data_IF_570788816308
#
_entry.id   IF_570788816308
#
_cell.length_a   1.000
_cell.length_b   1.000
_cell.length_c   1.000
_cell.angle_alpha   90.00
_cell.angle_beta   90.00
_cell.angle_gamma   90.00
#
_symmetry.space_group_name_H-M   'P 1'
#
loop_
_entity.id
_entity.type
_entity.pdbx_description
1 polymer ?
#
# COMPACT_ATOMS: atom_id res chain seq x y z
N UNK A 1 -78.53 44.41 5.01
CA UNK A 1 -77.32 44.95 5.88
C UNK A 1 -75.95 44.00 5.21
N UNK A 2 -75.37 44.50 5.00
CA UNK A 2 -74.13 44.21 4.13
C UNK A 2 -72.49 43.68 5.42
N UNK A 3 -72.58 42.50 5.74
CA UNK A 3 -71.52 42.37 6.20
C UNK A 3 -70.12 41.76 5.75
N UNK A 4 -69.15 42.83 5.17
CA UNK A 4 -68.37 42.77 5.36
C UNK A 4 -67.24 41.63 6.17
N UNK A 5 -66.39 40.70 5.82
CA UNK A 5 -65.53 40.08 6.50
C UNK A 5 -64.01 40.44 5.86
N UNK A 6 -63.28 41.19 6.33
CA UNK A 6 -62.06 41.15 5.95
C UNK A 6 -60.82 39.52 6.35
N UNK A 7 -60.55 39.17 5.45
CA UNK A 7 -59.51 38.23 5.04
C UNK A 7 -57.59 38.70 5.33
N UNK A 8 -56.84 38.54 6.32
CA UNK A 8 -56.17 38.82 6.78
C UNK A 8 -55.01 37.88 6.85
N UNK A 9 -54.33 38.02 5.37
CA UNK A 9 -53.52 37.27 4.90
C UNK A 9 -52.20 37.54 6.05
N UNK A 10 -51.93 36.10 6.57
CA UNK A 10 -51.12 35.83 7.31
C UNK A 10 -49.72 35.59 6.58
N UNK A 11 -48.82 36.20 6.06
CA UNK A 11 -47.44 36.19 5.61
C UNK A 11 -46.58 35.27 6.27
N UNK A 12 -46.37 34.17 6.17
CA UNK A 12 -45.19 33.26 7.05
C UNK A 12 -44.13 33.37 6.92
N UNK A 13 -43.46 34.09 6.67
CA UNK A 13 -41.89 34.21 6.91
C UNK A 13 -40.98 32.88 7.51
N UNK A 14 -40.63 32.10 6.56
CA UNK A 14 -39.70 31.22 6.50
C UNK A 14 -38.64 31.66 6.02
N UNK A 15 -37.92 31.70 7.50
CA UNK A 15 -36.34 31.86 7.86
C UNK A 15 -35.40 31.08 7.16
N UNK A 16 -35.04 30.74 6.26
CA UNK A 16 -33.67 29.84 5.68
C UNK A 16 -32.93 30.52 6.58
N UNK A 17 -32.50 28.98 7.26
CA UNK A 17 -31.15 29.16 8.41
C UNK A 17 -30.08 28.76 7.42
N UNK A 18 -29.12 29.09 7.53
CA UNK A 18 -27.94 28.81 6.44
C UNK A 18 -27.47 27.19 7.29
N UNK A 19 -27.59 26.33 6.81
CA UNK A 19 -26.20 25.13 7.11
C UNK A 19 -25.17 25.80 7.03
N UNK A 20 -24.42 26.15 8.01
CA UNK A 20 -22.89 26.21 8.05
C UNK A 20 -22.48 24.44 8.00
N UNK A 21 -22.22 24.31 7.01
CA UNK A 21 -21.27 23.02 6.97
C UNK A 21 -20.20 23.42 7.17
N UNK A 22 -19.93 23.14 8.45
CA UNK A 22 -18.55 23.15 9.05
C UNK A 22 -17.63 21.65 8.56
N UNK A 23 -16.96 22.38 7.06
CA UNK A 23 -15.97 21.78 7.01
C UNK A 23 -14.95 21.13 8.01
N UNK A 24 -14.91 19.70 8.30
CA UNK A 24 -13.78 19.49 9.42
C UNK A 24 -12.49 20.06 8.55
N UNK A 25 -11.89 21.09 9.09
CA UNK A 25 -10.51 21.32 8.90
C UNK A 25 -9.53 20.88 8.13
N UNK A 26 -9.52 19.57 8.89
CA UNK A 26 -8.12 18.51 8.05
C UNK A 26 -8.31 17.22 7.60
N UNK A 27 -9.54 17.26 6.49
CA UNK A 27 -10.02 16.65 5.41
C UNK A 27 -10.05 16.75 3.94
N UNK A 28 -9.33 16.18 3.15
CA UNK A 28 -8.68 16.03 1.74
C UNK A 28 -9.68 15.62 1.15
N UNK A 29 -10.97 16.01 0.54
CA UNK A 29 -12.15 15.08 -0.66
C UNK A 29 -10.97 14.49 -1.76
N UNK A 30 -11.56 13.55 -2.02
CA UNK A 30 -10.75 12.83 -3.08
C UNK A 30 -11.17 13.75 -4.95
N UNK A 31 -9.77 13.53 -5.18
CA UNK A 31 -10.07 14.52 -6.84
C UNK A 31 -11.19 13.63 -7.90
N UNK A 32 -11.34 12.57 -7.12
CA UNK A 32 -12.37 11.65 -8.26
C UNK A 32 -13.58 11.48 -7.68
N UNK A 33 -13.73 12.13 -6.58
CA UNK A 33 -15.12 12.42 -5.86
C UNK A 33 -15.33 12.14 -4.59
N UNK A 34 -16.99 11.98 -4.02
CA UNK A 34 -17.38 11.91 -3.18
C UNK A 34 -17.69 10.35 -2.65
N UNK A 35 -17.65 9.58 -3.78
CA UNK A 35 -17.76 8.01 -3.62
C UNK A 35 -16.39 7.24 -4.03
N UNK A 36 -15.10 8.29 -4.60
CA UNK A 36 -14.36 7.57 -4.92
C UNK A 36 -13.87 6.26 -3.79
N UNK A 37 -13.36 5.24 -3.79
CA UNK A 37 -13.12 4.12 -2.86
C UNK A 37 -11.63 3.74 -3.60
N UNK A 38 -10.96 3.96 -4.50
CA UNK A 38 -9.71 3.41 -5.16
C UNK A 38 -8.47 4.06 -5.52
N UNK A 39 -8.51 5.84 -5.06
CA UNK A 39 -7.40 6.39 -5.01
C UNK A 39 -7.20 6.37 -6.23
N UNK A 40 -5.56 6.56 -6.01
CA UNK A 40 -4.50 6.23 -7.16
C UNK A 40 -4.76 5.10 -8.19
N UNK A 41 -5.78 4.29 -7.85
CA UNK A 41 -5.72 3.21 -8.77
C UNK A 41 -6.83 3.86 -10.18
N UNK A 42 -7.35 4.62 -9.81
CA UNK A 42 -8.66 5.36 -11.09
C UNK A 42 -7.27 6.18 -12.37
N UNK A 43 -5.91 6.09 -11.79
CA UNK A 43 -5.07 6.79 -13.13
C UNK A 43 -4.71 5.47 -13.71
N UNK A 44 -5.18 4.20 -13.61
CA UNK A 44 -5.02 3.33 -14.14
C UNK A 44 -6.03 3.49 -15.95
N UNK A 45 -4.79 3.21 -16.71
CA UNK A 45 -5.07 3.24 -18.51
C UNK A 45 -4.72 2.44 -19.20
N UNK A 46 -5.71 2.20 -20.54
CA UNK A 46 -4.94 1.32 -21.46
C UNK A 46 -3.75 1.47 -21.87
N UNK A 47 -3.69 3.04 -22.31
CA UNK A 47 -2.72 3.89 -22.53
C UNK A 47 -1.31 3.69 -21.82
N UNK A 48 -1.61 3.84 -20.28
CA UNK A 48 -0.05 3.88 -19.40
C UNK A 48 0.36 2.08 -19.47
N UNK A 49 -0.79 1.41 -19.95
CA UNK A 49 -0.56 -0.34 -19.72
C UNK A 49 0.05 -0.61 -20.98
N UNK A 50 -0.06 0.04 -22.34
CA UNK A 50 0.35 -0.14 -23.50
C UNK A 50 1.98 1.07 -23.48
N UNK A 51 2.42 1.76 -22.43
CA UNK A 51 3.35 2.33 -22.56
C UNK A 51 4.19 1.40 -21.48
N UNK A 52 3.69 0.73 -20.57
CA UNK A 52 4.55 0.31 -19.38
C UNK A 52 4.94 -1.38 -20.43
N UNK A 53 4.38 -1.87 -21.65
CA UNK A 53 4.50 -2.51 -21.95
C UNK A 53 5.84 -2.62 -22.52
N UNK A 54 5.94 -1.43 -23.30
CA UNK A 54 7.42 -1.13 -24.00
C UNK A 54 8.51 -1.12 -23.76
N UNK A 55 8.49 -1.49 -21.95
CA UNK A 55 9.74 -1.25 -21.34
C UNK A 55 10.26 -2.78 -20.97
N UNK A 56 9.96 -3.69 -21.77
CA UNK A 56 10.04 -4.80 -21.60
C UNK A 56 11.01 -5.21 -22.92
N UNK A 57 12.45 -4.96 -22.87
CA UNK A 57 13.55 -4.94 -23.96
C UNK A 57 13.72 -6.34 -23.59
N UNK A 58 14.12 -6.68 -22.28
CA UNK A 58 15.28 -8.21 -22.01
C UNK A 58 14.43 -9.49 -21.95
N UNK A 59 13.11 -9.52 -22.09
CA UNK A 59 11.92 -10.08 -21.75
C UNK A 59 12.10 -11.53 -20.10
N UNK A 60 13.00 -10.27 -19.38
CA UNK A 60 13.42 -11.11 -18.10
C UNK A 60 12.14 -10.54 -17.28
N UNK A 61 11.93 -11.69 -16.33
CA UNK A 61 11.13 -11.04 -15.13
C UNK A 61 11.22 -11.22 -13.74
N UNK A 62 10.74 -10.94 -12.57
CA UNK A 62 11.37 -11.09 -11.48
C UNK A 62 9.96 -10.76 -10.28
N UNK A 63 9.87 -11.76 -9.43
CA UNK A 63 8.76 -11.41 -8.34
C UNK A 63 9.16 -10.71 -7.35
N UNK A 64 8.23 -9.84 -7.05
CA UNK A 64 8.80 -8.86 -6.23
C UNK A 64 8.73 -8.92 -4.54
N UNK A 65 7.76 -10.07 -4.80
CA UNK A 65 7.47 -10.64 -3.01
C UNK A 65 8.82 -11.43 -2.28
N UNK A 66 9.02 -11.57 -1.40
CA UNK A 66 10.14 -12.11 -0.51
C UNK A 66 9.00 -13.49 0.10
N UNK A 67 9.82 -14.32 0.14
CA UNK A 67 9.60 -15.77 0.72
C UNK A 67 8.30 -15.33 2.67
N UNK A 68 7.48 -15.93 2.79
CA UNK A 68 7.25 -15.28 4.30
C UNK A 68 7.06 -16.48 4.73
N UNK A 69 8.00 -16.90 5.71
CA UNK A 69 7.95 -17.63 6.68
C UNK A 69 7.34 -17.97 8.17
N UNK A 70 7.03 -18.75 8.94
CA UNK A 70 6.85 -19.06 10.04
C UNK A 70 8.01 -18.17 11.17
N UNK A 71 8.05 -17.65 11.90
CA UNK A 71 8.63 -16.76 12.73
C UNK A 71 9.25 -15.70 12.22
N UNK A 72 8.95 -15.29 11.16
CA UNK A 72 9.37 -14.14 10.47
C UNK A 72 9.67 -13.07 11.13
N UNK A 73 10.65 -11.96 11.21
CA UNK A 73 10.12 -10.89 12.21
C UNK A 73 9.41 -9.72 11.78
N UNK A 74 8.39 -9.36 12.56
CA UNK A 74 6.98 -8.54 12.41
C UNK A 74 7.21 -7.56 13.79
N UNK A 75 6.71 -6.56 12.94
CA UNK A 75 6.09 -4.98 14.05
C UNK A 75 5.08 -6.32 15.29
N UNK A 76 5.48 -6.15 15.87
CA UNK A 76 5.12 -6.47 17.52
C UNK A 76 3.06 -6.03 17.46
N UNK A 77 2.40 -6.92 17.81
CA UNK A 77 1.76 -8.24 17.67
C UNK A 77 1.81 -9.14 17.03
N UNK A 78 2.02 -8.83 15.93
CA UNK A 78 2.16 -9.67 14.49
C UNK A 78 3.00 -10.81 14.27
N UNK A 79 2.29 -11.72 13.51
CA UNK A 79 2.64 -13.03 13.67
C UNK A 79 1.80 -13.88 12.65
N UNK A 80 2.91 -15.09 12.03
CA UNK A 80 2.14 -16.12 11.35
C UNK A 80 2.49 -17.20 11.56
N UNK A 81 1.72 -18.09 11.25
CA UNK A 81 1.32 -19.32 11.23
C UNK A 81 0.74 -20.17 9.93
N UNK A 82 1.47 -21.37 9.89
CA UNK A 82 0.88 -22.23 8.99
C UNK A 82 0.84 -23.46 8.68
N UNK A 83 0.20 -24.25 9.18
CA UNK A 83 -0.43 -25.74 8.95
C UNK A 83 -0.61 -26.45 8.06
N UNK A 84 0.09 -27.22 7.85
CA UNK A 84 -0.25 -28.44 6.59
C UNK A 84 -1.02 -29.42 7.58
N UNK A 85 -2.56 -29.47 6.77
CA UNK A 85 -3.65 -30.52 7.17
C UNK A 85 -3.40 -31.51 5.75
N UNK A 86 -3.55 -32.61 6.75
CA UNK A 86 -3.80 -33.71 6.11
C UNK A 86 -4.93 -34.64 6.24
N UNK A 87 -6.15 -34.32 5.39
CA UNK A 87 -7.52 -35.07 6.40
C UNK A 87 -7.92 -36.30 6.11
N UNK A 88 -6.32 -37.06 5.09
CA UNK A 88 -7.20 -38.70 4.39
C UNK A 88 -5.72 -39.53 4.68
N UNK A 89 -4.64 -38.69 5.54
CA UNK A 89 -3.63 -39.58 5.88
C UNK A 89 -3.70 -40.86 6.59
N UNK A 90 -3.87 -41.85 6.56
CA UNK A 90 -3.92 -42.66 7.75
C UNK A 90 -2.94 -43.85 7.28
N UNK A 91 -1.69 -44.00 7.65
CA UNK A 91 -0.43 -44.33 7.79
C UNK A 91 -1.01 -45.97 8.04
N UNK A 92 -0.64 -46.85 6.81
CA UNK A 92 -1.05 -47.75 7.11
C UNK A 92 -2.72 -48.27 7.61
N UNK A 93 -3.82 -47.65 7.17
CA UNK A 93 -4.97 -47.68 7.19
C UNK A 93 -6.03 -48.25 5.80
N UNK A 94 -6.78 -48.89 5.63
CA UNK A 94 -7.45 -48.97 4.08
C UNK A 94 -8.07 -47.23 4.92
N UNK A 95 -8.17 -46.39 3.15
CA UNK A 95 -8.73 -44.97 3.00
C UNK A 95 -9.45 -45.60 1.69
N UNK A 96 -10.02 -46.51 1.33
CA UNK A 96 -10.82 -46.48 0.11
C UNK A 96 -11.96 -45.54 0.71
N UNK A 97 -12.00 -44.17 -0.31
CA UNK A 97 -12.45 -42.99 0.21
C UNK A 97 -14.11 -42.84 -0.62
N UNK A 98 -14.57 -42.22 0.10
CA UNK A 98 -15.75 -41.67 -0.53
C UNK A 98 -15.66 -41.42 -2.23
N UNK A 99 -14.34 -40.93 -2.90
CA UNK A 99 -14.09 -41.04 -4.37
C UNK A 99 -13.93 -42.22 -4.45
N UNK A 100 -14.22 -43.24 -4.17
CA UNK A 100 -13.83 -45.04 -4.98
C UNK A 100 -12.51 -45.19 -5.57
N UNK A 101 -11.22 -44.33 -4.78
CA UNK A 101 -10.07 -44.85 -4.98
C UNK A 101 -9.00 -44.18 -3.64
N UNK A 102 -7.81 -44.66 -3.49
CA UNK A 102 -6.83 -43.99 -2.66
C UNK A 102 -6.54 -42.28 -3.08
N UNK A 103 -7.21 -41.73 -2.54
CA UNK A 103 -6.70 -40.34 -2.67
C UNK A 103 -5.72 -39.75 -1.57
N UNK A 104 -4.92 -39.19 -1.79
CA UNK A 104 -3.67 -38.66 -0.80
C UNK A 104 -3.80 -37.25 -1.05
N UNK A 105 -4.10 -36.15 -0.40
CA UNK A 105 -3.99 -34.19 -0.52
C UNK A 105 -4.05 -34.03 0.92
N UNK A 106 -3.12 -32.79 0.50
CA UNK A 106 -2.96 -31.70 1.62
C UNK A 106 -3.53 -30.37 1.31
N UNK A 107 -4.10 -29.65 2.53
CA UNK A 107 -4.62 -28.87 2.10
C UNK A 107 -3.61 -27.75 3.59
N UNK A 108 -3.80 -26.32 3.41
CA UNK A 108 -3.30 -25.46 4.47
C UNK A 108 -4.26 -25.19 5.06
N UNK A 109 -3.72 -24.22 6.47
CA UNK A 109 -4.79 -23.40 7.07
C UNK A 109 -3.60 -22.56 7.62
N UNK A 110 -3.68 -21.04 6.94
CA UNK A 110 -2.65 -19.98 7.31
C UNK A 110 -3.66 -18.74 8.77
N UNK A 111 -2.82 -18.70 9.50
CA UNK A 111 -3.47 -18.07 10.52
C UNK A 111 -1.64 -16.79 10.67
N UNK A 112 -2.27 -15.24 9.99
CA UNK A 112 -0.98 -14.15 10.21
C UNK A 112 -1.93 -13.12 10.38
N UNK A 113 -1.40 -11.55 10.35
CA UNK A 113 -1.38 -10.52 10.06
C UNK A 113 -1.39 -10.36 9.02
N UNK A 114 -2.15 -10.03 8.08
CA UNK A 114 -1.55 -9.75 6.92
C UNK A 114 -0.79 -8.98 6.17
N UNK A 115 -0.30 -7.77 6.97
CA UNK A 115 0.98 -6.98 7.58
C UNK A 115 2.01 -7.41 7.34
N UNK A 116 2.10 -8.39 7.31
CA UNK A 116 3.54 -9.33 7.56
C UNK A 116 4.32 -9.61 6.26
N UNK A 117 5.74 -9.43 5.84
CA UNK A 117 6.26 -9.73 5.09
C UNK A 117 5.75 -8.74 4.10
N UNK A 118 5.79 -8.93 2.52
CA UNK A 118 5.53 -8.33 1.25
C UNK A 118 3.42 -7.54 1.54
N UNK A 119 3.84 -6.68 1.20
CA UNK A 119 2.31 -6.14 1.60
C UNK A 119 1.74 -4.91 1.00
N UNK A 120 0.63 -4.94 0.30
CA UNK A 120 0.13 -3.59 -0.10
C UNK A 120 -0.89 -3.49 0.78
N UNK A 121 -1.14 -1.83 1.35
CA UNK A 121 -1.76 -0.92 2.29
C UNK A 121 -2.31 -0.35 1.43
N UNK A 122 -3.93 -0.66 1.64
CA UNK A 122 -4.87 -0.29 1.28
C UNK A 122 -5.22 1.30 2.28
N UNK A 123 -6.12 2.40 1.26
CA UNK A 123 -6.62 3.25 1.34
C UNK A 123 -7.66 3.25 2.74
N UNK A 124 -8.26 2.01 3.73
CA UNK A 124 -8.70 2.19 5.26
C UNK A 124 -7.10 1.53 5.90
N UNK A 125 -6.37 2.05 5.85
CA UNK A 125 -5.15 1.45 6.81
C UNK A 125 -4.39 1.97 7.52
N UNK A 126 -4.77 3.79 7.10
CA UNK A 126 -4.45 4.69 8.32
C UNK A 126 -5.05 5.95 7.84
N UNK A 127 -5.44 6.39 8.85
CA UNK A 127 -5.94 7.41 9.28
C UNK A 127 -5.35 8.65 10.38
N UNK A 128 -6.18 10.02 10.62
CA UNK A 128 -5.64 10.75 11.44
C UNK A 128 -6.63 11.36 11.97
N UNK A 129 -6.83 11.21 13.59
CA UNK A 129 -8.04 11.89 14.34
C UNK A 129 -9.41 11.05 13.67
N UNK A 130 -9.38 9.72 13.79
CA UNK A 130 -10.14 9.07 12.81
C UNK A 130 -10.70 9.33 11.81
N UNK A 131 -10.03 10.15 10.87
CA UNK A 131 -10.77 10.55 9.49
C UNK A 131 -9.41 9.82 8.78
N UNK A 132 -9.60 9.10 7.67
CA UNK A 132 -9.43 8.04 6.49
C UNK A 132 -9.21 8.99 5.22
N UNK A 133 -8.93 8.20 4.33
CA UNK A 133 -8.93 8.71 2.99
C UNK A 133 -10.72 8.90 2.81
N UNK A 134 -10.70 10.29 1.35
CA UNK A 134 -11.73 10.94 1.15
C UNK A 134 -13.14 10.85 2.32
N UNK A 135 -12.22 11.96 3.24
CA UNK A 135 -12.83 11.98 4.36
C UNK A 135 -14.24 11.14 5.03
N UNK A 136 -13.32 9.51 4.91
CA UNK A 136 -14.80 8.59 5.60
C UNK A 136 -14.07 8.59 7.03
N UNK A 137 -14.72 8.82 8.15
CA UNK A 137 -14.78 8.10 9.37
C UNK A 137 -14.71 6.93 9.75
N UNK A 138 -13.93 6.40 10.87
CA UNK A 138 -13.53 5.00 10.95
C UNK A 138 -15.06 4.62 11.48
N UNK A 139 -15.38 5.08 11.89
CA UNK A 139 -16.57 4.36 13.03
C UNK A 139 -17.92 4.74 11.64
N UNK A 140 -17.85 4.50 10.55
CA UNK A 140 -18.87 4.56 9.85
C UNK A 140 -18.47 3.49 8.32
N UNK A 141 -16.88 2.63 8.36
CA UNK A 141 -16.83 1.77 7.73
C UNK A 141 -15.92 0.95 8.17
N UNK A 142 -15.48 0.83 9.42
CA UNK A 142 -14.12 0.09 9.69
C UNK A 142 -14.85 -0.73 10.66
N UNK A 143 -14.64 -1.82 10.58
CA UNK A 143 -15.48 -3.14 11.76
C UNK A 143 -14.51 -4.09 11.91
N UNK A 144 -14.82 -5.26 12.66
CA UNK A 144 -14.29 -6.53 13.28
C UNK A 144 -14.51 -7.22 12.43
N UNK A 145 -15.43 -7.25 11.59
CA UNK A 145 -16.12 -7.77 10.33
C UNK A 145 -15.38 -7.68 9.10
N UNK A 146 -14.68 -6.73 9.09
CA UNK A 146 -14.08 -6.00 8.07
C UNK A 146 -14.26 -4.66 7.30
N UNK A 147 -13.77 -4.07 6.62
CA UNK A 147 -14.18 -2.49 5.57
C UNK A 147 -15.15 -2.65 5.53
N UNK A 148 -16.36 -1.63 5.33
CA UNK A 148 -17.59 -1.46 3.97
C UNK A 148 -17.06 -0.89 3.15
N UNK A 149 -16.15 0.12 3.75
CA UNK A 149 -15.28 1.00 1.89
C UNK A 149 -14.16 0.40 1.88
N UNK A 150 -13.79 0.83 0.84
CA UNK A 150 -12.02 0.96 0.25
C UNK A 150 -11.06 -0.22 0.91
N UNK A 151 -12.12 -1.43 0.66
CA UNK A 151 -11.22 -2.61 1.06
C UNK A 151 -10.92 -3.20 -0.33
N UNK A 152 -9.52 -4.11 -0.43
CA UNK A 152 -8.20 -4.77 -0.97
C UNK A 152 -9.50 -5.24 -2.21
N UNK A 153 -10.33 -5.71 -2.29
CA UNK A 153 -11.65 -6.43 -3.09
C UNK A 153 -11.39 -5.03 -4.16
N UNK A 154 -11.66 -4.23 -3.75
CA UNK A 154 -12.40 -3.08 -4.72
C UNK A 154 -11.09 -2.42 -5.52
N UNK A 155 -9.67 -2.59 -5.47
CA UNK A 155 -8.53 -2.04 -6.35
C UNK A 155 -8.25 -3.23 -7.68
N UNK A 156 -8.72 -2.57 -8.24
CA UNK A 156 -8.70 -2.71 -10.01
C UNK A 156 -6.74 -3.61 -9.89
N UNK A 157 -6.21 -4.48 -10.60
CA UNK A 157 -4.82 -4.99 -10.37
C UNK A 157 -4.40 -3.50 -11.05
N UNK A 158 -3.10 -3.32 -10.61
CA UNK A 158 -2.08 -2.03 -10.63
C UNK A 158 -1.29 -2.64 -11.65
N UNK A 159 -1.17 -2.38 -12.55
CA UNK A 159 -0.28 -2.37 -14.16
C UNK A 159 -0.14 -1.07 -14.52
N UNK A 160 1.43 -0.68 -14.87
CA UNK A 160 1.83 0.28 -15.01
C UNK A 160 3.50 0.44 -15.48
N UNK A 161 4.58 1.83 -15.13
CA UNK A 161 5.39 1.60 -15.22
C UNK A 161 5.63 1.92 -13.53
N UNK A 162 6.74 0.64 -13.70
CA UNK A 162 7.50 0.71 -11.95
C UNK A 162 8.96 1.31 -12.55
N UNK A 163 9.31 2.55 -11.16
CA UNK A 163 10.38 2.85 -11.27
C UNK A 163 10.83 2.46 -9.92
N UNK A 164 12.44 2.11 -10.20
CA UNK A 164 12.96 1.99 -9.14
C UNK A 164 14.03 2.96 -8.96
N UNK A 165 14.11 3.53 -7.70
CA UNK A 165 15.60 4.68 -6.74
C UNK A 165 16.07 4.28 -6.18
N UNK A 166 17.66 3.45 -6.75
CA UNK A 166 18.20 3.44 -5.70
C UNK A 166 19.19 3.96 -4.78
N UNK A 167 18.79 3.64 -3.16
CA UNK A 167 18.85 4.59 -2.63
C UNK A 167 21.10 4.63 -1.96
N UNK A 168 20.50 3.24 -1.86
CA UNK A 168 22.14 2.49 -1.47
C UNK A 168 23.08 2.93 -2.52
N UNK A 169 22.62 2.60 -3.96
CA UNK A 169 23.98 3.07 -4.77
C UNK A 169 24.01 4.76 -4.87
N UNK A 170 23.02 5.53 -3.81
CA UNK A 170 22.91 7.13 -4.33
C UNK A 170 24.28 7.46 -3.12
N UNK A 171 24.02 6.80 -1.67
CA UNK A 171 24.14 6.99 -0.37
C UNK A 171 26.15 6.01 -1.14
N UNK A 172 26.17 5.18 -1.96
CA UNK A 172 27.59 4.83 -2.24
C UNK A 172 28.36 3.28 -1.37
N UNK A 173 26.69 2.92 -0.70
CA UNK A 173 26.80 1.88 0.35
C UNK A 173 26.05 0.52 -0.05
N UNK A 174 26.01 -0.57 0.11
CA UNK A 174 25.49 -1.63 -0.28
C UNK A 174 24.44 -1.84 0.42
N UNK A 175 23.87 -1.47 1.48
CA UNK A 175 22.71 -1.26 2.70
C UNK A 175 23.47 -0.11 3.40
N UNK A 176 21.82 0.90 3.41
CA UNK A 176 21.59 1.86 4.05
C UNK A 176 21.52 1.47 5.65
N UNK A 177 21.58 2.13 6.73
CA UNK A 177 21.59 1.45 8.01
C UNK A 177 19.73 2.39 8.91
N UNK A 178 19.52 1.23 9.86
CA UNK A 178 18.28 1.98 10.33
C UNK A 178 18.32 3.60 10.97
N UNK A 179 17.09 3.96 10.70
CA UNK A 179 17.00 5.36 11.35
C UNK A 179 17.66 6.35 10.05
N UNK A 180 17.91 5.78 8.95
CA UNK A 180 18.73 6.58 8.02
C UNK A 180 17.16 7.38 7.03
N UNK A 181 17.06 8.66 7.47
CA UNK A 181 16.35 9.39 6.59
C UNK A 181 16.28 9.38 5.16
N UNK A 182 15.84 8.84 4.47
CA UNK A 182 15.77 9.64 2.27
C UNK A 182 14.73 10.90 2.53
N UNK A 183 15.70 11.81 2.49
CA UNK A 183 15.19 13.61 2.31
C UNK A 183 14.80 13.66 0.86
N UNK A 184 13.92 14.63 0.80
CA UNK A 184 13.57 15.39 -0.63
C UNK A 184 14.79 15.47 -1.27
N UNK A 185 15.63 15.85 -0.54
CA UNK A 185 16.93 16.29 -1.50
C UNK A 185 17.89 15.42 -1.78
N UNK A 186 17.94 14.17 -0.91
CA UNK A 186 18.32 12.96 -1.11
C UNK A 186 17.89 12.26 -2.93
N UNK A 187 16.03 12.26 -2.75
CA UNK A 187 15.72 12.14 -4.36
C UNK A 187 15.96 12.65 -5.19
N UNK A 188 15.29 14.23 -5.30
CA UNK A 188 16.12 14.77 -6.20
C UNK A 188 17.86 14.64 -6.67
N UNK A 189 18.68 14.42 -5.81
CA UNK A 189 19.83 14.09 -6.58
C UNK A 189 19.91 12.86 -6.71
N UNK A 190 19.16 11.49 -6.56
CA UNK A 190 19.22 10.12 -6.84
C UNK A 190 18.15 10.52 -7.85
N UNK A 191 17.36 10.47 -8.14
CA UNK A 191 16.64 10.76 -9.96
C UNK A 191 17.86 11.41 -10.69
N UNK A 192 17.59 12.41 -10.71
CA UNK A 192 19.19 13.01 -11.21
C UNK A 192 20.22 12.61 -11.40
N UNK A 193 20.84 11.68 -11.11
CA UNK A 193 22.31 10.69 -11.02
C UNK A 193 22.21 9.82 -11.71
N UNK A 194 20.62 9.06 -11.77
CA UNK A 194 20.06 7.98 -11.95
C UNK A 194 19.25 8.16 -13.56
N UNK A 195 19.52 9.47 -14.13
CA UNK A 195 18.69 9.76 -15.05
C UNK A 195 17.51 9.22 -14.88
N UNK A 196 16.47 9.40 -13.94
CA UNK A 196 14.75 8.74 -13.82
C UNK A 196 13.82 10.15 -13.80
N UNK A 197 13.04 10.13 -14.37
CA UNK A 197 11.96 11.26 -14.61
C UNK A 197 10.69 10.56 -13.92
N UNK A 198 10.22 10.92 -13.00
CA UNK A 198 9.04 10.69 -12.57
C UNK A 198 8.09 11.38 -13.10
N UNK A 199 7.09 10.26 -13.38
CA UNK A 199 5.74 10.11 -13.99
C UNK A 199 4.46 10.37 -13.27
N UNK A 200 3.25 10.86 -14.01
CA UNK A 200 1.93 10.58 -13.12
C UNK A 200 1.45 9.10 -12.97
N UNK A 201 1.06 8.51 -11.88
CA UNK A 201 0.41 7.00 -12.31
C UNK A 201 2.00 6.11 -12.21
N UNK A 202 3.25 6.79 -12.00
CA UNK A 202 4.24 5.79 -12.06
C UNK A 202 4.31 4.93 -10.34
N UNK A 203 4.63 3.54 -10.08
CA UNK A 203 4.68 2.72 -9.59
C UNK A 203 6.20 2.94 -8.85
N UNK A 204 6.50 3.82 -7.66
CA UNK A 204 7.89 4.13 -7.19
C UNK A 204 8.25 3.52 -5.92
N UNK A 205 9.78 1.98 -6.07
CA UNK A 205 9.95 1.50 -5.46
C UNK A 205 11.60 1.89 -5.32
N UNK A 206 11.82 2.19 -3.76
CA UNK A 206 13.15 2.37 -3.27
C UNK A 206 13.67 1.37 -2.94
N UNK A 207 15.70 0.93 -3.45
CA UNK A 207 16.01 0.12 -2.79
C UNK A 207 16.99 0.48 -1.61
N UNK A 208 17.22 0.39 -0.56
CA UNK A 208 17.76 0.86 0.39
C UNK A 208 19.32 -0.27 0.62
N UNK A 209 18.70 -1.59 0.06
CA UNK A 209 19.84 -2.94 0.14
C UNK A 209 19.30 -3.25 1.75
N UNK A 210 18.44 -3.03 2.79
CA UNK A 210 18.02 -3.21 4.05
C UNK A 210 17.75 -4.52 4.13
N UNK A 211 16.74 -5.19 3.57
CA UNK A 211 15.91 -6.74 3.23
C UNK A 211 17.07 -7.61 3.28
N UNK A 212 17.68 -7.32 2.11
CA UNK A 212 18.89 -8.13 1.45
C UNK A 212 20.43 -8.30 2.76
N UNK A 213 20.56 -7.17 3.10
CA UNK A 213 21.51 -7.26 3.99
C UNK A 213 21.52 -7.65 5.59
N UNK A 214 20.39 -7.37 6.22
CA UNK A 214 19.60 -7.56 7.49
C UNK A 214 18.84 -9.02 7.83
N UNK A 215 17.28 -8.97 7.68
CA UNK A 215 16.72 -10.12 7.47
C UNK A 215 16.89 -11.61 7.94
N UNK A 216 17.97 -12.05 7.09
CA UNK A 216 18.53 -13.31 7.12
C UNK A 216 19.91 -13.21 8.56
N UNK A 217 20.66 -11.99 8.49
CA UNK A 217 21.73 -12.02 8.90
C UNK A 217 21.66 -11.59 10.29
N UNK A 218 20.49 -10.33 10.46
CA UNK A 218 20.11 -9.96 11.93
C UNK A 218 18.82 -9.87 12.40
N UNK A 219 18.00 -10.76 11.93
CA UNK A 219 16.55 -10.29 11.84
C UNK A 219 16.10 -9.80 13.23
N UNK A 220 16.47 -9.79 14.26
CA UNK A 220 15.97 -8.49 15.62
C UNK A 220 16.29 -6.95 14.46
N UNK A 221 17.85 -6.71 14.60
CA UNK A 221 17.79 -5.50 14.10
C UNK A 221 17.38 -5.37 12.80
N UNK A 222 16.95 -5.99 11.83
CA UNK A 222 15.64 -5.77 10.60
C UNK A 222 14.36 -5.48 11.31
N UNK A 223 13.99 -6.42 12.34
CA UNK A 223 12.52 -5.79 13.01
C UNK A 223 12.32 -4.53 13.60
N UNK A 224 13.30 -4.04 13.96
CA UNK A 224 13.47 -3.00 15.07
C UNK A 224 13.88 -1.48 14.65
N UNK A 225 14.54 -1.76 13.48
CA UNK A 225 14.86 -0.15 12.94
C UNK A 225 14.76 -0.49 11.22
N UNK A 226 14.32 0.75 10.24
CA UNK A 226 14.56 0.73 9.10
C UNK A 226 15.04 1.84 8.44
N UNK A 227 15.94 2.13 7.39
CA UNK A 227 15.95 3.13 6.67
C UNK A 227 15.03 3.77 5.98
N UNK A 228 14.72 4.69 5.71
CA UNK A 228 13.15 4.93 4.77
C UNK A 228 13.02 6.77 4.75
N UNK A 229 12.37 6.71 4.12
CA UNK A 229 11.45 8.10 3.43
C UNK A 229 11.51 9.37 4.48
N UNK A 230 11.72 10.27 4.94
CA UNK A 230 11.29 11.44 5.60
C UNK A 230 9.65 11.66 5.26
N UNK A 231 9.09 12.79 6.52
CA UNK A 231 7.64 13.26 6.18
C UNK A 231 7.66 14.09 5.08
N UNK A 232 8.83 15.08 5.24
CA UNK A 232 9.03 16.09 3.44
C UNK A 232 9.17 15.37 2.51
N UNK A 233 9.58 14.13 2.37
CA UNK A 233 9.64 13.36 0.85
C UNK A 233 8.76 13.00 0.61
N UNK A 234 7.90 12.19 1.78
CA UNK A 234 6.58 11.53 1.09
C UNK A 234 5.42 12.72 0.71
N UNK A 235 5.38 14.05 1.17
CA UNK A 235 5.42 15.45 0.61
C UNK A 235 5.49 15.51 -0.59
N UNK A 236 6.89 15.58 -0.62
CA UNK A 236 7.26 15.53 -2.43
C UNK A 236 7.23 14.65 -3.73
N UNK A 237 7.29 13.33 -2.94
CA UNK A 237 6.77 12.15 -3.68
C UNK A 237 5.29 12.18 -4.51
N UNK A 238 4.13 12.67 -3.59
CA UNK A 238 3.16 12.99 -3.63
C UNK A 238 2.54 13.83 -5.05
N UNK A 239 3.39 15.12 -5.16
CA UNK A 239 3.44 15.68 -6.11
C UNK A 239 3.69 15.03 -7.45
N UNK A 240 4.20 13.82 -7.59
CA UNK A 240 4.38 13.19 -8.83
C UNK A 240 3.14 12.50 -9.67
N UNK A 241 1.92 12.36 -8.41
CA UNK A 241 0.89 11.76 -8.13
C UNK A 241 1.08 10.59 -8.65
N UNK A 242 1.84 9.58 -7.90
CA UNK A 242 2.03 8.08 -8.24
C UNK A 242 1.21 7.34 -8.07
N UNK A 243 0.65 6.10 -8.32
CA UNK A 243 -0.13 4.86 -8.30
C UNK A 243 -0.07 4.62 -6.58
N UNK A 244 1.51 4.00 -6.89
CA UNK A 244 2.13 3.42 -5.31
C UNK A 244 3.42 4.01 -5.19
N UNK A 245 3.92 4.00 -3.74
CA UNK A 245 5.43 4.12 -3.45
C UNK A 245 5.54 2.84 -2.24
N UNK A 246 6.71 2.54 -2.58
CA UNK A 246 6.93 1.49 -1.56
C UNK A 246 8.80 1.30 -1.82
N UNK A 247 9.48 0.19 -0.74
CA UNK A 247 10.83 0.10 -0.32
C UNK A 247 10.57 -1.41 -0.15
N UNK A 248 11.78 -1.94 -0.23
CA UNK A 248 12.58 -3.45 0.63
C UNK A 248 12.68 -3.45 1.68
N UNK A 249 11.95 -2.04 2.80
CA UNK A 249 11.56 -2.02 4.18
C UNK A 249 10.58 -2.34 4.55
N UNK A 250 10.21 -2.84 5.98
CA UNK A 250 9.37 -3.47 6.62
C UNK A 250 8.38 -2.44 6.85
N UNK A 251 8.34 -0.98 6.73
CA UNK A 251 7.86 0.16 6.42
C UNK A 251 8.23 1.04 5.64
N UNK A 252 7.61 2.48 4.86
CA UNK A 252 8.30 3.08 4.24
C UNK A 252 8.73 4.43 4.82
N UNK A 253 8.74 4.46 5.88
CA UNK A 253 9.23 5.95 6.56
C UNK A 253 10.62 5.19 7.02
N UNK A 254 11.54 6.31 7.21
CA UNK A 254 12.73 5.80 8.56
C UNK A 254 11.86 5.42 10.16
N UNK A 255 12.64 4.26 10.26
CA UNK A 255 12.36 3.79 12.02
C UNK A 255 13.68 3.96 12.51
N UNK A 256 14.11 4.24 13.68
CA UNK A 256 12.94 5.94 14.00
C UNK A 256 12.84 6.70 12.91
N UNK A 257 12.21 7.58 13.47
CA UNK A 257 11.88 8.47 12.50
C UNK A 257 13.29 10.23 12.79
N UNK A 258 13.22 10.45 11.46
CA UNK A 258 14.72 11.61 11.78
C UNK A 258 13.72 12.86 12.79
N UNK A 259 14.70 13.17 13.10
CA UNK A 259 14.59 14.91 13.99
C UNK A 259 13.42 15.47 13.24
N UNK A 260 12.14 15.75 14.11
CA UNK A 260 11.38 16.95 13.72
C UNK A 260 10.22 16.15 13.01
N UNK A 261 10.46 14.73 12.28
CA UNK A 261 9.54 13.69 12.14
C UNK A 261 8.64 13.25 12.98
N UNK A 262 7.45 12.96 12.39
CA UNK A 262 6.46 12.24 13.06
C UNK A 262 6.78 10.65 12.62
N UNK A 263 6.66 9.73 13.52
CA UNK A 263 6.44 7.79 12.49
C UNK A 263 5.18 7.72 12.26
N UNK A 264 5.50 6.79 11.16
CA UNK A 264 4.46 6.43 10.02
C UNK A 264 3.27 7.75 9.49
N UNK A 265 3.83 9.31 9.54
CA UNK A 265 3.33 10.35 9.14
C UNK A 265 3.17 10.48 7.42
N UNK A 266 4.34 9.51 7.16
CA UNK A 266 4.56 9.24 5.31
C UNK A 266 3.22 8.43 5.06
N UNK A 267 2.91 7.77 5.82
CA UNK A 267 1.80 6.91 5.37
C UNK A 267 0.15 8.29 5.33
N UNK A 268 0.33 8.74 6.55
CA UNK A 268 -1.04 9.58 6.34
C UNK A 268 -0.97 10.62 5.19
N UNK A 269 0.32 10.89 4.87
CA UNK A 269 0.39 12.13 3.19
C UNK A 269 0.22 11.36 2.54
N UNK A 270 0.44 10.08 2.18
CA UNK A 270 0.20 9.20 1.22
C UNK A 270 -0.35 8.71 0.98
N UNK A 271 -1.44 7.61 2.02
CA UNK A 271 -2.48 7.50 1.62
C UNK A 271 -4.14 7.92 1.86
N UNK A 272 -3.97 8.55 3.80
CA UNK A 272 -5.15 9.24 3.90
C UNK A 272 -5.58 10.65 2.83
N UNK A 273 -4.12 11.24 2.60
CA UNK A 273 -4.17 12.62 2.33
C UNK A 273 -4.41 12.57 0.50
N UNK A 274 -3.59 11.93 -0.52
CA UNK A 274 -3.34 11.40 -2.08
C UNK A 274 -3.65 10.28 -2.29
N UNK A 275 -4.42 9.30 -1.79
CA UNK A 275 -4.79 7.99 -1.78
C UNK A 275 -3.57 6.87 -2.76
N UNK A 276 -2.99 7.63 -1.99
CA UNK A 276 -1.25 6.80 -2.66
C UNK A 276 -1.54 5.29 -2.01
N UNK A 277 -1.34 4.35 -2.68
CA UNK A 277 -1.11 3.29 -1.96
C UNK A 277 0.75 2.91 -1.66
N UNK A 278 0.46 1.50 -0.37
CA UNK A 278 2.16 1.71 0.05
C UNK A 278 2.69 0.07 -0.66
N UNK A 279 3.33 0.21 -0.73
CA UNK A 279 4.13 -1.18 -0.96
C UNK A 279 5.51 -1.97 -0.19
N UNK A 280 4.83 -2.56 0.94
CA UNK A 280 6.47 -2.93 2.02
C UNK A 280 7.10 -4.08 1.81
N UNK A 281 8.55 -4.18 2.01
CA UNK A 281 9.21 -5.14 1.74
C UNK A 281 9.23 -6.30 0.46
N UNK A 282 9.66 -5.12 -0.29
CA UNK A 282 9.87 -5.62 -1.56
C UNK A 282 11.08 -5.95 -2.09
N UNK A 283 11.20 -7.31 -3.25
CA UNK A 283 12.14 -7.85 -3.37
C UNK A 283 13.16 -6.72 -4.62
N UNK A 284 13.57 -5.56 -4.43
CA UNK A 284 14.59 -4.67 -5.45
C UNK A 284 15.47 -5.16 -5.24
N UNK A 285 16.19 -6.16 -4.93
CA UNK A 285 17.43 -6.61 -4.60
C UNK A 285 18.21 -6.94 -6.27
N UNK A 286 17.44 -7.46 -7.34
CA UNK A 286 17.66 -7.98 -8.58
C UNK A 286 17.75 -6.90 -9.42
N UNK A 287 16.67 -6.07 -8.83
CA UNK A 287 16.70 -4.98 -9.82
C UNK A 287 17.53 -3.89 -9.78
N UNK A 288 17.82 -3.71 -8.73
CA UNK A 288 19.51 -3.46 -8.22
C UNK A 288 20.51 -3.53 -8.94
N UNK A 289 20.90 -4.80 -8.76
CA UNK A 289 22.53 -5.18 -8.67
C UNK A 289 22.17 -5.22 -10.35
N UNK A 290 21.48 -5.71 -11.35
CA UNK A 290 21.18 -5.20 -12.95
C UNK A 290 20.85 -3.98 -13.73
N UNK A 291 20.63 -2.99 -12.40
CA UNK A 291 20.68 -1.68 -12.75
C UNK A 291 19.57 -1.27 -13.52
N UNK A 292 18.13 -1.85 -13.66
CA UNK A 292 17.11 -1.72 -13.65
C UNK A 292 16.37 -0.74 -13.35
N UNK A 293 16.32 0.43 -13.89
CA UNK A 293 15.69 1.69 -13.27
C UNK A 293 14.10 1.87 -13.12
N UNK A 294 14.00 1.51 -14.58
CA UNK A 294 12.40 1.16 -15.08
C UNK A 294 11.56 -0.19 -15.46
N UNK A 295 10.55 -0.61 -15.25
CA UNK A 295 10.31 -1.94 -15.80
C UNK A 295 8.76 -1.81 -16.04
N UNK A 296 7.54 -2.82 -16.39
CA UNK A 296 6.27 -3.03 -16.83
C UNK A 296 6.57 -3.36 -15.07
N UNK A 297 5.41 -3.04 -14.19
CA UNK A 297 5.11 -3.37 -12.80
C UNK A 297 3.43 -3.97 -12.84
N UNK A 298 3.66 -5.30 -12.72
CA UNK A 298 2.64 -6.11 -12.82
C UNK A 298 1.52 -6.50 -10.97
N UNK A 299 0.60 -6.21 -10.73
CA UNK A 299 -0.16 -6.74 -9.43
C UNK A 299 -1.34 -7.36 -9.49
N UNK A 300 -1.50 -8.13 -9.66
CA UNK A 300 -2.99 -9.04 -9.19
C UNK A 300 -3.14 -9.41 -8.00
N UNK A 301 -3.56 -8.12 -7.08
CA UNK A 301 -3.77 -9.14 -5.70
C UNK A 301 -4.75 -9.81 -5.29
N UNK A 302 -4.64 -10.98 -4.09
CA UNK A 302 -6.06 -11.70 -4.02
C UNK A 302 -7.48 -10.65 -3.00
N UNK A 303 -8.30 -10.99 -3.49
CA UNK A 303 -9.53 -10.24 -3.13
C UNK A 303 -10.13 -10.65 -1.73
N UNK A 304 -9.23 -10.18 -0.76
CA UNK A 304 -10.38 -10.83 0.66
C UNK A 304 -11.27 -9.58 0.60
N UNK A 305 -12.10 -9.88 0.77
CA UNK A 305 -13.59 -9.00 1.13
C UNK A 305 -13.39 -8.04 2.63
N UNK A 306 -13.18 -6.83 2.58
CA UNK A 306 -12.90 -5.80 3.74
C UNK A 306 -11.85 -6.08 4.24
N UNK A 307 -10.65 -6.43 3.41
CA UNK A 307 -9.36 -6.71 3.83
C UNK A 307 -8.85 -4.98 3.85
N UNK A 308 -7.93 -4.81 4.83
CA UNK A 308 -7.53 -3.38 4.61
C UNK A 308 -5.58 -3.11 4.45
N UNK A 309 -5.37 -4.74 4.31
CA UNK A 309 -3.56 -4.93 3.80
C UNK A 309 -3.46 -6.14 2.66
N UNK A 310 -3.22 -6.18 2.23
CA UNK A 310 -3.39 -7.61 1.07
C UNK A 310 -1.62 -8.27 1.07
N UNK A 311 -1.25 -9.54 1.22
CA UNK A 311 -0.05 -10.02 1.07
C UNK A 311 0.45 -10.29 -0.66
N UNK A 312 1.52 -9.84 -1.08
CA UNK A 312 1.68 -9.51 -2.92
C UNK A 312 3.35 -10.29 -3.11
N UNK A 313 2.78 -10.64 -4.11
CA UNK A 313 4.26 -10.90 -4.80
C UNK A 313 4.08 -10.48 -6.70
N UNK A 314 4.21 -8.82 -6.87
CA UNK A 314 4.01 -8.26 -7.70
C UNK A 314 5.49 -8.68 -8.72
N UNK A 315 5.12 -8.63 -10.11
CA UNK A 315 6.40 -9.07 -10.96
C UNK A 315 6.11 -7.68 -11.72
N UNK A 316 7.87 -7.48 -11.61
CA UNK A 316 8.84 -6.74 -12.64
C UNK A 316 8.85 -7.39 -13.92
N UNK A 317 8.92 -6.84 -15.19
CA UNK A 317 9.17 -7.36 -16.32
C UNK A 317 10.11 -6.04 -17.18
N UNK A 318 11.39 -6.56 -17.59
CA UNK A 318 12.35 -5.55 -18.12
C UNK A 318 13.01 -6.20 -19.76
#
# INVERSE_FOLDING_TARGET
MSCGGKIRNLLTLILAIPFIIFADSDCQPSIWGPDDEIGAANMISNENTLEAVKLIKKGMSHGLGIVIEPGMPAFAPRYTELQVVQPNQHFGRDTTSDFGYDITYNDDILQMWIGTGPQLDGLGHIGDDDIFYNCNKGEDFSFITGLTKMGIETIPPLVGRGVLINMAKHHGVSSMYGGQGITREDIKKAIKKQNIELKKGDIILFHTGWTDAKLKSSPEEWGASIPGITNDAAVYLSEFKPMAVGADTWGLGAVPPIEGDKVYYDHVTLIKENGIYILETMDTGRLAKENVTEFMFVLGQPKLKGAVQMIINPVALW
#
